data_IF_404682847172
#
_entry.id   IF_404682847172
#
_cell.length_a   1.000
_cell.length_b   1.000
_cell.length_c   1.000
_cell.angle_alpha   90.00
_cell.angle_beta   90.00
_cell.angle_gamma   90.00
#
_symmetry.space_group_name_H-M   'P 1'
#
loop_
_entity.id
_entity.type
_entity.pdbx_description
1 polymer ?
#
# COMPACT_ATOMS: atom_id res chain seq x y z
N UNK A 1 21.44 -53.09 34.60
CA UNK A 1 20.22 -52.85 33.32
C UNK A 1 19.75 -51.46 33.36
N UNK A 2 20.16 -50.87 34.09
CA UNK A 2 19.03 -49.55 34.01
C UNK A 2 20.13 -48.38 33.60
N UNK A 3 21.29 -48.15 32.70
CA UNK A 3 21.93 -47.50 32.57
C UNK A 3 21.90 -47.58 30.60
N UNK A 4 21.68 -48.48 30.02
CA UNK A 4 21.47 -48.92 28.73
C UNK A 4 20.29 -48.55 28.12
N UNK A 5 19.49 -48.04 28.45
CA UNK A 5 18.19 -47.55 27.82
C UNK A 5 18.10 -46.28 27.61
N UNK A 6 18.86 -45.09 28.14
CA UNK A 6 18.75 -44.03 27.68
C UNK A 6 19.71 -43.60 26.87
N UNK A 7 20.67 -44.46 26.20
CA UNK A 7 21.32 -43.74 24.82
C UNK A 7 21.07 -44.27 23.75
N UNK A 8 20.09 -45.35 23.29
CA UNK A 8 19.20 -45.35 22.19
C UNK A 8 18.44 -44.55 21.80
N UNK A 9 17.84 -43.54 22.93
CA UNK A 9 16.49 -42.83 22.33
C UNK A 9 17.37 -41.34 22.16
N UNK A 10 18.61 -41.07 22.02
CA UNK A 10 18.81 -39.52 21.67
C UNK A 10 19.83 -39.86 20.33
N UNK A 11 19.56 -41.14 19.65
CA UNK A 11 20.23 -41.10 18.39
C UNK A 11 19.54 -41.38 17.08
N UNK A 12 18.28 -41.25 17.28
CA UNK A 12 17.67 -41.57 15.95
C UNK A 12 16.62 -40.43 15.58
N UNK A 13 17.45 -39.02 16.15
CA UNK A 13 16.33 -37.92 15.70
C UNK A 13 17.67 -36.97 15.09
N UNK A 14 17.03 -36.91 13.17
CA UNK A 14 17.79 -36.59 12.38
C UNK A 14 19.48 -36.47 12.49
N UNK A 15 19.46 -37.76 11.62
CA UNK A 15 20.15 -37.97 10.64
C UNK A 15 19.52 -37.46 9.02
N UNK A 16 18.19 -37.02 8.88
CA UNK A 16 17.91 -36.55 7.93
C UNK A 16 18.10 -35.15 7.50
N UNK A 17 18.94 -34.63 7.20
CA UNK A 17 19.70 -33.85 6.38
C UNK A 17 19.26 -33.78 5.40
N UNK A 18 18.81 -33.18 5.03
CA UNK A 18 17.96 -32.75 3.03
C UNK A 18 17.19 -33.77 3.24
N UNK A 19 15.84 -32.89 2.94
CA UNK A 19 14.70 -33.16 2.38
C UNK A 19 13.57 -31.42 2.24
N UNK A 20 13.21 -30.58 1.39
CA UNK A 20 12.66 -29.60 1.41
C UNK A 20 11.16 -30.52 1.67
N UNK A 21 10.57 -29.79 2.41
CA UNK A 21 8.81 -29.72 2.58
C UNK A 21 8.61 -29.13 3.71
N UNK A 22 7.73 -27.14 3.35
CA UNK A 22 6.68 -26.87 3.73
C UNK A 22 6.61 -27.31 5.25
N UNK A 23 6.01 -26.17 5.65
CA UNK A 23 5.00 -25.70 7.18
C UNK A 23 5.83 -24.24 7.14
N UNK A 24 4.77 -22.97 6.61
CA UNK A 24 3.07 -22.02 7.53
C UNK A 24 4.14 -21.19 8.69
N UNK A 25 3.65 -19.80 8.21
CA UNK A 25 3.88 -19.06 9.19
C UNK A 25 3.43 -19.04 10.37
N UNK A 26 4.19 -17.91 11.47
CA UNK A 26 3.62 -17.08 12.53
C UNK A 26 4.52 -15.60 12.68
N UNK A 27 3.57 -15.14 12.06
CA UNK A 27 3.60 -13.76 12.37
C UNK A 27 3.05 -13.11 13.84
N UNK A 28 3.88 -11.87 14.32
CA UNK A 28 3.24 -10.68 15.13
C UNK A 28 4.38 -10.51 16.00
N UNK A 29 5.24 -9.04 15.28
CA UNK A 29 5.03 -8.03 16.41
C UNK A 29 5.18 -6.76 16.13
N UNK A 30 3.97 -5.95 15.77
CA UNK A 30 3.62 -4.54 16.15
C UNK A 30 4.19 -3.70 16.02
N UNK A 31 3.30 -3.07 14.80
CA UNK A 31 3.19 -1.39 14.15
C UNK A 31 1.66 -1.41 14.40
N UNK A 32 0.98 -0.72 15.44
CA UNK A 32 0.49 -0.16 15.54
C UNK A 32 0.45 1.32 15.67
N UNK A 33 0.07 2.61 14.65
CA UNK A 33 -1.47 2.68 14.51
C UNK A 33 -1.24 3.88 13.36
N UNK A 34 -1.95 4.00 12.73
CA UNK A 34 -2.62 5.27 11.70
C UNK A 34 -2.34 6.02 10.62
N UNK A 35 -3.15 6.02 9.71
CA UNK A 35 -3.46 6.68 8.30
C UNK A 35 -2.25 5.90 6.86
N UNK A 36 -3.68 5.38 6.15
CA UNK A 36 -3.79 5.70 4.94
C UNK A 36 -2.64 5.91 3.72
N UNK A 37 -2.06 4.42 3.30
CA UNK A 37 -1.42 4.74 1.76
C UNK A 37 -0.91 5.71 1.37
N UNK A 38 0.73 4.95 1.02
CA UNK A 38 1.52 5.58 0.27
C UNK A 38 2.59 4.89 -0.38
N UNK A 39 2.05 4.02 -1.13
CA UNK A 39 2.91 3.08 -2.14
C UNK A 39 4.02 3.12 -2.99
N UNK A 40 4.89 3.30 -3.48
CA UNK A 40 5.15 2.93 -4.93
C UNK A 40 6.45 2.07 -5.23
N UNK A 41 5.96 0.72 -5.41
CA UNK A 41 6.68 -0.89 -6.21
C UNK A 41 5.73 -1.36 -7.12
N UNK A 42 5.75 -0.55 -8.18
CA UNK A 42 5.68 -0.99 -9.68
C UNK A 42 5.00 -2.19 -9.45
N UNK A 43 3.42 -1.88 -9.86
CA UNK A 43 2.35 -2.86 -11.17
C UNK A 43 2.15 -2.13 -12.26
N UNK A 44 2.68 -2.73 -13.33
CA UNK A 44 1.36 -2.53 -14.37
C UNK A 44 0.55 -2.48 -14.83
N UNK A 45 0.09 -1.50 -14.85
CA UNK A 45 -1.92 -1.30 -15.01
C UNK A 45 -1.95 -0.65 -13.68
N UNK A 46 -1.69 -0.01 -13.26
CA UNK A 46 -2.34 1.36 -11.94
C UNK A 46 -2.13 2.00 -12.24
N UNK A 47 -3.34 3.23 -11.66
CA UNK A 47 -3.44 4.93 -12.33
C UNK A 47 -2.43 5.37 -12.04
N UNK A 48 -1.89 6.77 -12.65
CA UNK A 48 -0.56 7.11 -12.74
C UNK A 48 -0.61 8.29 -11.94
N UNK A 49 -0.27 9.15 -10.78
CA UNK A 49 -0.48 9.86 -10.16
C UNK A 49 -0.64 11.09 -11.03
N UNK A 50 -1.62 12.04 -11.24
CA UNK A 50 -1.92 13.47 -12.10
C UNK A 50 -0.47 14.02 -11.31
N UNK A 51 0.00 14.49 -9.92
CA UNK A 51 0.72 15.06 -9.85
C UNK A 51 0.89 16.81 -9.28
N UNK A 52 -0.73 17.08 -9.20
CA UNK A 52 -1.03 18.10 -8.74
C UNK A 52 -1.01 17.87 -7.67
N UNK A 53 -0.56 19.49 -7.42
CA UNK A 53 -0.15 19.76 -5.63
C UNK A 53 -1.36 21.00 -5.29
N UNK A 54 -2.38 21.96 -6.19
CA UNK A 54 -3.07 22.48 -5.87
C UNK A 54 -4.04 21.90 -6.50
N UNK A 55 -5.27 21.56 -5.06
CA UNK A 55 -6.61 21.64 -5.20
C UNK A 55 -7.50 22.16 -6.38
N UNK A 56 -7.65 21.72 -7.38
CA UNK A 56 -8.35 21.98 -8.50
C UNK A 56 -9.53 22.83 -8.38
N UNK A 57 -10.20 22.42 -7.61
CA UNK A 57 -11.72 22.38 -6.93
C UNK A 57 -11.36 23.46 -6.09
N UNK A 58 -10.65 24.03 -5.30
CA UNK A 58 -10.33 24.99 -4.49
C UNK A 58 -9.50 26.05 -4.84
N UNK A 59 -8.82 25.59 -5.43
CA UNK A 59 -7.42 26.22 -5.54
C UNK A 59 -6.29 26.82 -4.58
N UNK A 60 -6.45 25.84 -2.93
CA UNK A 60 -5.90 25.71 -2.25
C UNK A 60 -4.55 24.35 -2.40
N UNK A 61 -3.62 24.83 -1.74
CA UNK A 61 -2.72 24.31 -1.25
C UNK A 61 -2.73 22.45 -1.04
N UNK A 62 -2.23 21.41 -1.68
CA UNK A 62 -3.31 19.99 -0.75
C UNK A 62 -1.82 19.84 0.00
N UNK A 63 -2.48 19.53 1.39
CA UNK A 63 -2.00 18.58 2.55
C UNK A 63 -1.79 17.20 2.54
N UNK A 64 -0.52 16.65 2.38
CA UNK A 64 -0.35 15.27 2.47
C UNK A 64 -1.26 14.65 3.25
N UNK A 65 -1.37 14.76 4.56
CA UNK A 65 -2.05 14.35 5.80
C UNK A 65 -3.48 14.11 5.52
N UNK A 66 -4.23 15.23 4.66
CA UNK A 66 -5.88 15.73 4.76
C UNK A 66 -6.19 15.54 2.97
N UNK A 67 -5.22 15.15 2.46
CA UNK A 67 -5.69 15.30 0.65
C UNK A 67 -6.86 13.76 0.71
N UNK A 68 -7.70 13.74 -0.24
CA UNK A 68 -8.28 12.40 -1.09
C UNK A 68 -8.08 12.63 -2.03
N UNK A 69 -7.80 11.28 -2.44
CA UNK A 69 -7.90 11.18 -4.43
C UNK A 69 -8.80 10.68 -4.53
N UNK A 70 -9.15 11.04 -6.21
CA UNK A 70 -10.18 10.05 -6.92
C UNK A 70 -9.23 9.82 -8.11
N UNK A 71 -9.39 8.55 -8.90
CA UNK A 71 -8.85 8.09 -10.25
C UNK A 71 -9.86 7.96 -11.17
N UNK A 72 -9.69 8.62 -12.07
CA UNK A 72 -10.08 9.10 -12.85
C UNK A 72 -9.44 9.00 -14.33
N UNK A 73 -10.07 8.00 -15.45
CA UNK A 73 -8.82 7.71 -16.50
C UNK A 73 -7.69 7.24 -17.01
N UNK A 74 -7.83 6.78 -15.28
CA UNK A 74 -6.48 5.95 -15.24
C UNK A 74 -5.43 6.70 -14.93
N UNK A 75 -6.13 8.18 -14.41
CA UNK A 75 -5.11 9.03 -13.51
C UNK A 75 -5.39 9.14 -12.08
N UNK A 76 -4.72 9.74 -11.11
CA UNK A 76 -5.27 9.68 -9.45
C UNK A 76 -5.21 11.14 -9.40
N UNK A 77 -6.32 12.04 -9.21
CA UNK A 77 -6.27 13.34 -8.67
C UNK A 77 -6.29 13.53 -7.06
N UNK A 78 -5.27 14.67 -6.89
CA UNK A 78 -5.24 15.21 -6.02
C UNK A 78 -5.98 15.92 -5.02
N UNK A 79 -6.64 16.12 -4.32
CA UNK A 79 -7.47 17.12 -3.50
C UNK A 79 -7.26 17.80 -1.80
N UNK A 80 -7.50 18.52 -1.80
CA UNK A 80 -7.03 19.24 -0.52
C UNK A 80 -8.41 18.81 0.63
N UNK A 81 -9.15 18.46 0.83
CA UNK A 81 -10.21 17.12 1.21
C UNK A 81 -11.56 16.16 0.40
N UNK A 82 -11.95 15.43 0.91
CA UNK A 82 -12.79 14.74 0.63
C UNK A 82 -14.33 15.32 -0.06
N UNK A 83 -14.64 16.63 0.39
CA UNK A 83 -15.44 17.72 -0.74
C UNK A 83 -15.72 17.90 -1.59
N UNK A 84 -14.04 18.24 -2.22
CA UNK A 84 -13.76 18.50 -3.13
C UNK A 84 -13.54 17.29 -4.32
N UNK A 85 -13.55 16.11 -4.02
CA UNK A 85 -13.32 14.87 -4.81
C UNK A 85 -14.69 14.42 -5.29
N UNK A 86 -15.91 14.89 -4.36
CA UNK A 86 -17.31 15.01 -4.22
C UNK A 86 -17.41 15.78 -5.49
N UNK A 87 -17.10 16.76 -5.91
CA UNK A 87 -17.58 18.06 -6.58
C UNK A 87 -16.57 17.82 -8.28
N UNK A 88 -15.54 17.30 -8.25
CA UNK A 88 -14.97 16.54 -8.97
C UNK A 88 -15.66 15.78 -10.17
N UNK A 89 -16.52 14.46 -9.18
CA UNK A 89 -17.24 13.62 -9.54
C UNK A 89 -18.56 13.96 -10.49
N UNK A 90 -18.73 15.65 -10.12
CA UNK A 90 -19.68 15.93 -10.58
C UNK A 90 -19.76 16.47 -12.48
N UNK A 91 -18.21 17.23 -12.13
CA UNK A 91 -17.94 17.61 -14.01
C UNK A 91 -16.30 17.22 -13.75
N UNK A 92 -15.95 16.83 -13.82
CA UNK A 92 -14.39 15.84 -13.94
C UNK A 92 -13.68 16.73 -15.00
N UNK A 93 -14.29 16.50 -16.19
CA UNK A 93 -12.92 17.19 -17.49
C UNK A 93 -12.97 18.67 -16.61
N UNK A 94 -13.98 19.43 -16.71
CA UNK A 94 -13.75 20.68 -16.19
C UNK A 94 -12.84 20.70 -15.38
N UNK A 95 -12.14 19.94 -14.36
CA UNK A 95 -11.19 20.27 -13.34
C UNK A 95 -10.07 19.41 -13.56
N UNK A 96 -10.16 18.61 -14.99
CA UNK A 96 -9.03 18.37 -15.20
C UNK A 96 -8.39 19.20 -16.37
N UNK A 97 -8.95 20.03 -16.78
CA UNK A 97 -8.47 20.80 -17.62
C UNK A 97 -7.41 21.85 -16.44
N UNK A 98 -7.91 22.83 -15.51
CA UNK A 98 -7.39 23.26 -14.64
C UNK A 98 -5.97 21.95 -13.96
N UNK A 99 -6.30 20.75 -13.41
CA UNK A 99 -5.02 20.46 -13.35
C UNK A 99 -3.76 20.07 -14.39
N UNK A 100 -4.54 20.31 -16.12
CA UNK A 100 -3.55 20.22 -17.20
C UNK A 100 -2.63 21.25 -16.72
N UNK A 101 -3.23 22.35 -17.08
CA UNK A 101 -2.70 23.63 -16.67
C UNK A 101 -1.60 24.20 -15.79
N UNK A 102 -1.86 23.75 -14.52
CA UNK A 102 -1.00 23.32 -13.65
C UNK A 102 0.29 22.78 -13.80
N UNK A 103 0.41 21.72 -14.76
CA UNK A 103 1.73 20.96 -14.97
C UNK A 103 1.92 21.22 -15.90
N UNK A 104 1.85 22.08 -16.70
CA UNK A 104 2.60 22.74 -18.19
C UNK A 104 3.16 23.41 -18.28
#
# INVERSE_FOLDING_TARGET
MLRSMCVMLVSAVFIFGAARLSFAQMDHSAHEQGAEVSGVDNVPGEAVDAGNKICPVSGEKIDEKMKATYEYQGKIYNFCCAGCSGKFKEDPDKYIEIVNEELN
#
